data_IF_147737277786
#
_entry.id   IF_147737277786
#
_cell.length_a   1.000
_cell.length_b   1.000
_cell.length_c   1.000
_cell.angle_alpha   90.00
_cell.angle_beta   90.00
_cell.angle_gamma   90.00
#
_symmetry.space_group_name_H-M   'P 1'
#
loop_
_entity.id
_entity.type
_entity.pdbx_description
1 polymer ?
#
# COMPACT_ATOMS: atom_id res chain seq x y z
N UNK A 1 -0.52 -7.98 24.65
CA UNK A 1 -0.82 -8.23 23.71
C UNK A 1 -1.19 -6.89 22.70
N UNK A 2 -0.52 -6.44 21.57
CA UNK A 2 -1.12 -5.48 21.12
C UNK A 2 -2.26 -5.84 20.27
N UNK A 3 -3.31 -5.12 19.77
CA UNK A 3 -4.37 -5.81 19.23
C UNK A 3 -3.78 -5.65 17.83
N UNK A 4 -4.86 -6.07 16.94
CA UNK A 4 -4.60 -6.02 15.54
C UNK A 4 -4.94 -4.84 15.03
N UNK A 5 -4.03 -4.67 14.27
CA UNK A 5 -3.56 -2.79 13.02
C UNK A 5 -2.68 -3.20 12.22
N UNK A 6 -2.14 -1.64 11.64
CA UNK A 6 -1.45 -1.42 10.76
C UNK A 6 -0.02 -1.02 11.79
N UNK A 7 1.13 -1.34 11.13
CA UNK A 7 2.58 -0.73 11.86
C UNK A 7 3.42 -0.75 10.70
N UNK A 8 4.31 0.76 10.56
CA UNK A 8 5.76 0.97 9.83
C UNK A 8 6.24 -0.35 9.80
N UNK A 9 6.63 -0.08 8.56
CA UNK A 9 8.02 -0.92 8.25
C UNK A 9 9.29 -0.64 8.57
N UNK A 10 9.94 -0.95 9.00
CA UNK A 10 11.43 -0.54 9.60
C UNK A 10 12.68 -1.54 9.30
N UNK A 11 13.20 -1.39 9.57
CA UNK A 11 14.82 -2.41 9.43
C UNK A 11 14.51 -3.33 10.63
N UNK A 12 13.61 -2.89 11.61
CA UNK A 12 13.49 -3.63 13.26
C UNK A 12 12.24 -4.81 12.49
N UNK A 13 11.23 -4.14 11.54
CA UNK A 13 10.03 -5.01 11.42
C UNK A 13 10.46 -5.92 9.87
N UNK A 14 11.53 -5.81 9.03
CA UNK A 14 11.64 -6.27 7.36
C UNK A 14 11.38 -7.61 7.65
N UNK A 15 11.90 -8.43 8.65
CA UNK A 15 11.24 -9.62 8.78
C UNK A 15 10.14 -10.20 8.30
N UNK A 16 9.35 -9.39 9.12
CA UNK A 16 7.54 -9.48 9.02
C UNK A 16 6.98 -9.63 7.90
N UNK A 17 7.22 -8.77 6.55
CA UNK A 17 7.24 -9.24 5.31
C UNK A 17 7.14 -10.50 4.92
N UNK A 18 6.08 -10.89 4.05
CA UNK A 18 6.00 -11.67 3.59
C UNK A 18 7.57 -12.46 2.79
N UNK A 19 7.80 -13.53 2.65
CA UNK A 19 8.67 -14.37 2.18
C UNK A 19 9.33 -14.26 1.02
N UNK A 20 8.40 -13.86 0.25
CA UNK A 20 8.55 -13.35 -1.46
C UNK A 20 8.59 -12.18 -1.56
N UNK A 21 8.61 -10.94 -0.61
CA UNK A 21 8.56 -9.29 -0.74
C UNK A 21 10.16 -9.29 0.34
N UNK A 22 10.63 -10.18 1.23
CA UNK A 22 11.57 -10.01 1.46
C UNK A 22 13.15 -9.52 0.78
N UNK A 23 13.42 -10.24 0.08
CA UNK A 23 14.40 -9.71 -1.02
C UNK A 23 14.25 -9.02 -2.25
N UNK A 24 13.06 -8.92 -2.48
CA UNK A 24 12.23 -8.95 -3.55
C UNK A 24 12.86 -7.23 -3.75
N UNK A 25 13.40 -6.76 -4.92
CA UNK A 25 14.18 -5.83 -5.70
C UNK A 25 13.35 -5.17 -7.04
N UNK A 26 12.60 -5.52 -7.25
CA UNK A 26 11.83 -4.98 -8.77
C UNK A 26 11.83 -4.42 -8.89
N UNK A 27 11.19 -2.56 -8.28
CA UNK A 27 10.88 -1.59 -7.83
C UNK A 27 12.34 -0.83 -7.42
N UNK A 28 12.97 -1.37 -7.06
CA UNK A 28 14.75 -0.53 -6.42
C UNK A 28 15.32 -0.77 -7.78
N UNK A 29 15.49 -1.64 -8.62
CA UNK A 29 16.18 -2.34 -9.94
C UNK A 29 16.05 -1.60 -11.29
N UNK A 30 16.69 -1.21 -12.26
CA UNK A 30 16.24 -0.46 -13.00
C UNK A 30 17.37 -0.97 -14.30
N UNK A 31 16.89 -1.41 -15.52
CA UNK A 31 17.85 -2.03 -16.30
C UNK A 31 18.44 -3.43 -16.20
N UNK A 32 19.90 -3.40 -16.11
CA UNK A 32 20.60 -4.31 -16.07
C UNK A 32 21.28 -4.16 -14.56
N UNK A 33 21.04 -3.16 -13.49
CA UNK A 33 21.30 -2.78 -12.20
C UNK A 33 20.51 -2.94 -11.35
N UNK A 34 20.45 -4.44 -10.70
CA UNK A 34 20.35 -5.13 -9.37
C UNK A 34 20.56 -4.25 -8.15
N UNK A 35 19.81 -3.52 -7.27
CA UNK A 35 19.51 -2.93 -6.08
C UNK A 35 19.89 -4.33 -5.14
N UNK A 36 20.76 -4.04 -4.37
CA UNK A 36 20.87 -4.83 -3.04
C UNK A 36 19.38 -3.88 -1.78
N UNK A 37 18.46 -5.22 -1.47
CA UNK A 37 17.56 -4.80 -0.41
C UNK A 37 18.03 -4.50 0.31
N UNK A 38 18.79 -4.57 1.04
CA UNK A 38 19.43 -4.61 2.18
C UNK A 38 20.02 -2.69 2.20
N UNK A 39 20.73 -2.61 1.42
CA UNK A 39 21.07 -0.83 1.04
C UNK A 39 19.91 -0.34 0.75
N UNK A 40 18.79 -0.95 0.16
CA UNK A 40 17.65 0.37 0.06
C UNK A 40 17.31 0.78 1.17
N UNK A 41 16.91 -0.54 2.03
CA UNK A 41 15.85 -0.55 3.36
C UNK A 41 16.97 1.06 4.16
N UNK A 42 18.54 0.56 4.03
CA UNK A 42 18.92 1.42 5.14
C UNK A 42 19.02 3.11 4.69
N UNK A 43 18.71 3.20 3.53
CA UNK A 43 18.76 4.47 2.64
C UNK A 43 17.47 4.69 3.01
N UNK A 44 16.66 4.03 2.69
CA UNK A 44 14.71 4.86 2.93
C UNK A 44 14.34 5.11 4.18
N UNK A 45 15.56 4.29 5.23
CA UNK A 45 15.09 4.36 6.37
C UNK A 45 15.46 5.88 6.86
N UNK A 46 16.84 5.74 6.69
CA UNK A 46 17.65 7.50 7.14
C UNK A 46 17.02 8.40 6.05
N UNK A 47 16.60 8.45 4.91
CA UNK A 47 16.05 9.38 3.96
C UNK A 47 14.65 9.63 4.32
N UNK A 48 14.08 9.05 4.61
CA UNK A 48 12.34 9.12 4.45
C UNK A 48 11.71 8.76 5.75
N UNK A 49 12.04 7.55 6.31
CA UNK A 49 12.03 6.98 8.10
C UNK A 49 11.20 5.39 7.38
N UNK A 50 10.13 5.41 7.78
CA UNK A 50 9.23 3.77 7.41
C UNK A 50 8.76 4.10 5.69
N UNK A 51 9.32 2.83 5.17
CA UNK A 51 9.09 2.39 4.12
C UNK A 51 7.83 1.53 3.29
N UNK A 52 7.14 1.62 4.34
CA UNK A 52 5.99 1.29 3.94
C UNK A 52 5.34 0.95 5.47
N UNK A 53 3.90 -0.13 5.11
CA UNK A 53 3.02 -0.42 6.26
C UNK A 53 3.19 -1.84 6.10
N UNK A 54 2.58 -2.58 7.51
CA UNK A 54 2.33 -4.20 8.13
C UNK A 54 0.85 -4.24 8.22
N UNK A 55 0.10 -4.82 7.81
CA UNK A 55 -0.96 -5.57 8.89
C UNK A 55 -1.18 -6.76 9.67
N UNK A 56 -1.10 -6.63 11.00
CA UNK A 56 -1.30 -7.89 11.61
C UNK A 56 -2.40 -7.94 12.44
N UNK A 57 -2.64 -9.58 12.54
CA UNK A 57 -3.71 -10.06 13.23
C UNK A 57 -3.57 -9.84 15.03
N UNK A 58 -4.64 -10.04 15.69
CA UNK A 58 -4.44 -10.23 17.09
C UNK A 58 -3.26 -11.11 17.59
N UNK A 59 -2.66 -12.32 16.86
CA UNK A 59 -1.78 -13.06 17.04
C UNK A 59 -0.62 -12.40 16.26
N UNK A 60 -0.60 -11.37 15.55
CA UNK A 60 0.73 -10.48 15.52
C UNK A 60 1.00 -11.38 13.84
N UNK A 61 0.27 -12.58 12.89
CA UNK A 61 0.66 -12.71 11.95
C UNK A 61 -0.07 -11.33 10.92
N UNK A 62 0.98 -11.56 9.52
CA UNK A 62 1.24 -10.77 8.64
C UNK A 62 -0.39 -11.07 7.96
N UNK A 63 -1.33 -10.33 7.74
CA UNK A 63 -2.28 -10.18 7.25
C UNK A 63 -1.89 -9.40 6.00
N UNK A 64 -1.27 -8.65 5.14
CA UNK A 64 -0.84 -7.71 4.43
C UNK A 64 0.92 -6.66 4.69
N UNK A 65 0.69 -6.07 3.41
CA UNK A 65 2.17 -5.21 3.77
C UNK A 65 1.52 -4.19 2.67
N UNK A 66 2.46 -3.14 2.61
CA UNK A 66 2.40 -2.02 1.44
C UNK A 66 3.38 -1.43 1.53
N UNK A 67 4.43 -0.98 0.56
CA UNK A 67 5.43 -0.29 0.11
C UNK A 67 4.93 0.68 -0.28
N UNK A 68 5.76 1.69 0.37
CA UNK A 68 5.78 3.30 -0.08
C UNK A 68 6.76 4.25 0.11
N UNK A 69 7.09 5.51 -0.31
CA UNK A 69 8.07 6.31 -0.28
C UNK A 69 8.53 7.21 -1.45
N UNK A 70 9.31 8.27 -1.10
CA UNK A 70 9.61 8.97 -2.33
C UNK A 70 9.60 8.69 -3.74
N UNK A 71 9.19 9.03 -4.38
CA UNK A 71 9.39 8.51 -6.05
C UNK A 71 11.01 7.77 -6.70
N UNK A 72 12.06 8.92 -6.37
CA UNK A 72 12.99 8.62 -6.50
C UNK A 72 14.01 7.33 -5.85
N UNK A 73 13.60 6.52 -4.81
CA UNK A 73 13.79 5.23 -4.36
C UNK A 73 12.99 4.39 -5.28
N UNK A 74 12.16 4.05 -5.96
CA UNK A 74 11.93 3.48 -7.05
C UNK A 74 11.95 3.83 -8.26
N UNK A 75 12.98 3.93 -8.84
CA UNK A 75 13.82 3.84 -10.11
C UNK A 75 13.03 3.49 -11.27
N UNK A 76 12.32 2.18 -11.01
CA UNK A 76 11.50 1.14 -12.39
C UNK A 76 10.49 1.79 -12.48
N UNK A 77 10.13 3.03 -11.46
CA UNK A 77 9.08 3.77 -12.12
C UNK A 77 8.98 4.29 -13.39
N UNK A 78 10.53 5.22 -13.75
CA UNK A 78 10.36 5.02 -15.21
C UNK A 78 10.08 4.54 -16.53
N UNK A 79 10.45 3.23 -16.37
CA UNK A 79 10.67 1.90 -17.23
C UNK A 79 8.95 1.70 -17.81
N UNK A 80 7.77 2.03 -16.35
CA UNK A 80 6.62 1.87 -16.74
C UNK A 80 5.86 2.23 -17.59
N UNK A 81 4.72 1.89 -18.26
CA UNK A 81 3.82 3.05 -19.45
C UNK A 81 3.46 4.04 -18.04
N UNK A 82 3.38 4.97 -18.65
CA UNK A 82 2.49 5.74 -17.70
C UNK A 82 3.37 6.44 -17.15
N UNK A 83 5.40 5.87 -16.84
CA UNK A 83 5.88 6.41 -15.73
C UNK A 83 6.84 7.51 -16.49
N UNK A 84 7.23 8.63 -15.64
CA UNK A 84 7.70 7.64 -14.63
C UNK A 84 7.20 9.07 -13.37
N UNK A 85 7.14 8.68 -12.58
CA UNK A 85 6.58 9.44 -10.90
C UNK A 85 7.17 10.55 -10.99
N UNK A 86 6.03 11.48 -10.23
CA UNK A 86 6.40 13.03 -10.18
C UNK A 86 7.87 12.88 -8.76
N UNK A 87 8.15 13.76 -9.11
CA UNK A 87 9.69 13.94 -8.13
C UNK A 87 8.91 14.77 -7.06
N UNK A 88 7.77 15.41 -7.10
CA UNK A 88 7.04 15.70 -5.85
C UNK A 88 6.25 15.41 -5.01
N UNK A 89 6.29 13.68 -5.91
CA UNK A 89 5.07 12.55 -4.82
C UNK A 89 5.64 12.18 -3.98
N UNK A 90 5.05 11.47 -3.18
CA UNK A 90 5.75 9.85 -3.33
C UNK A 90 4.96 8.75 -3.74
N UNK A 91 5.25 7.33 -3.95
CA UNK A 91 5.11 6.27 -5.03
C UNK A 91 4.66 5.20 -3.76
N UNK A 92 3.43 5.12 -3.89
CA UNK A 92 3.11 3.37 -3.72
C UNK A 92 3.14 2.73 -4.35
N UNK A 93 4.68 1.63 -4.23
CA UNK A 93 5.01 0.43 -4.95
C UNK A 93 3.94 -0.66 -5.36
N UNK A 94 4.23 -1.88 -4.21
CA UNK A 94 3.65 -3.44 -4.05
C UNK A 94 2.58 -3.39 -2.50
N UNK A 95 1.74 -3.99 -3.19
CA UNK A 95 0.72 -4.48 -2.23
C UNK A 95 0.89 -6.10 -1.93
N UNK A 96 0.87 -6.23 -0.72
CA UNK A 96 1.09 -7.88 -0.89
C UNK A 96 -0.55 -8.24 0.03
N UNK A 97 -1.11 -9.10 -0.27
CA UNK A 97 -2.22 -9.82 0.63
C UNK A 97 -1.88 -11.47 1.44
N UNK A 98 -2.39 -11.63 2.41
CA UNK A 98 -2.83 -12.93 2.25
C UNK A 98 -3.93 -13.47 2.03
N UNK A 99 -4.36 -14.41 1.50
CA UNK A 99 -5.57 -15.03 0.93
C UNK A 99 -6.70 -15.05 1.64
N UNK A 100 -7.71 -14.43 1.54
CA UNK A 100 -8.74 -14.07 2.68
C UNK A 100 -8.77 -12.94 3.26
N UNK A 101 -8.03 -11.95 3.42
CA UNK A 101 -7.41 -11.16 3.76
C UNK A 101 -7.83 -9.31 3.64
N UNK A 102 -9.01 -9.64 2.10
CA UNK A 102 -8.89 -8.77 1.14
C UNK A 102 -10.50 -7.90 1.54
N UNK A 103 -10.82 -7.12 1.23
CA UNK A 103 -11.80 -5.83 1.61
C UNK A 103 -11.28 -4.82 2.98
N UNK A 104 -11.08 -5.32 3.70
CA UNK A 104 -10.45 -4.21 4.44
C UNK A 104 -8.97 -3.84 4.67
N UNK A 105 -7.85 -4.73 4.86
CA UNK A 105 -6.72 -4.89 4.91
C UNK A 105 -6.00 -4.05 4.19
N UNK A 106 -5.96 -3.98 2.31
CA UNK A 106 -5.85 -3.25 1.41
C UNK A 106 -6.19 -1.82 1.93
N UNK A 107 -7.26 -1.58 2.21
CA UNK A 107 -7.88 -0.46 2.66
C UNK A 107 -7.30 0.52 3.70
N UNK A 108 -7.12 -0.08 4.83
CA UNK A 108 -6.50 -0.16 5.77
C UNK A 108 -4.83 0.14 5.84
N UNK A 109 -4.21 -0.53 4.82
CA UNK A 109 -2.79 0.25 4.49
C UNK A 109 -2.54 1.26 3.35
N UNK A 110 -3.53 1.76 2.68
CA UNK A 110 -3.69 2.93 1.89
C UNK A 110 -3.77 3.83 2.92
N UNK A 111 -4.96 3.77 3.50
CA UNK A 111 -5.29 4.78 4.23
C UNK A 111 -3.83 5.40 5.15
N UNK A 112 -3.08 4.09 5.89
CA UNK A 112 -2.06 4.42 6.49
C UNK A 112 -0.73 5.23 5.55
N UNK A 113 -0.53 4.64 4.05
CA UNK A 113 0.21 5.34 3.37
C UNK A 113 -0.17 6.99 2.84
N UNK A 114 -1.43 7.21 2.68
CA UNK A 114 -1.68 8.63 3.11
C UNK A 114 -1.58 9.51 4.00
N UNK A 115 -2.02 8.88 5.13
CA UNK A 115 -1.75 9.77 5.95
C UNK A 115 -0.46 9.81 6.68
N UNK A 116 0.31 8.88 6.75
CA UNK A 116 2.15 9.01 6.50
C UNK A 116 3.10 9.90 5.66
N UNK A 117 2.24 9.98 4.05
CA UNK A 117 2.79 10.61 3.55
C UNK A 117 2.17 12.41 3.46
N UNK A 118 1.06 12.70 3.83
CA UNK A 118 0.93 13.84 4.12
C UNK A 118 1.34 14.25 5.56
N UNK A 119 1.68 13.74 6.26
CA UNK A 119 1.89 13.66 8.13
C UNK A 119 3.72 13.88 7.90
N UNK A 120 4.04 13.86 6.36
CA UNK A 120 5.85 13.95 6.01
C UNK A 120 5.63 15.65 5.49
N UNK A 121 4.83 15.25 5.25
CA UNK A 121 4.68 16.93 4.15
C UNK A 121 4.79 16.74 2.26
N UNK A 122 4.55 15.14 2.51
CA UNK A 122 4.52 15.38 0.81
C UNK A 122 3.53 15.99 0.33
N UNK A 123 3.67 16.22 -1.15
CA UNK A 123 2.80 17.23 -1.75
C UNK A 123 1.39 16.30 -2.27
N UNK A 124 1.60 14.67 -3.04
CA UNK A 124 0.92 13.70 -3.30
C UNK A 124 1.52 12.80 -2.88
N UNK A 125 0.36 11.71 -2.93
CA UNK A 125 0.66 10.01 -3.27
C UNK A 125 0.24 9.57 -4.70
N UNK A 126 1.05 9.44 -5.19
CA UNK A 126 1.06 8.48 -6.70
C UNK A 126 1.15 7.07 -6.50
N UNK A 127 0.12 6.01 -7.54
CA UNK A 127 0.44 4.87 -7.55
C UNK A 127 -0.15 4.33 -9.41
N UNK A 128 0.84 3.58 -9.47
CA UNK A 128 0.21 2.73 -11.27
C UNK A 128 -0.93 2.00 -11.30
N UNK A 129 -1.83 2.32 -11.55
CA UNK A 129 -2.81 1.79 -11.95
C UNK A 129 -3.61 0.61 -13.48
N UNK A 130 -4.28 -0.29 -13.18
CA UNK A 130 -4.48 -0.89 -14.22
C UNK A 130 -6.02 -1.06 -14.45
N UNK A 131 -6.53 -1.42 -16.01
CA UNK A 131 -8.06 -1.35 -15.80
C UNK A 131 -8.06 -2.71 -16.16
N UNK A 132 -8.54 -3.91 -14.99
CA UNK A 132 -8.67 -5.09 -15.66
C UNK A 132 -9.69 -5.31 -15.79
N UNK A 133 -10.00 -6.70 -16.90
CA UNK A 133 -10.97 -7.16 -17.41
C UNK A 133 -12.22 -7.36 -16.27
N UNK A 134 -13.68 -7.12 -16.30
CA UNK A 134 -14.57 -7.54 -15.61
C UNK A 134 -14.79 -8.61 -14.86
N UNK A 135 -14.21 -9.53 -15.23
CA UNK A 135 -14.65 -10.94 -14.97
C UNK A 135 -13.69 -11.42 -14.30
N UNK A 136 -12.51 -10.76 -13.74
CA UNK A 136 -11.43 -10.76 -12.28
C UNK A 136 -12.32 -10.15 -10.86
N UNK A 137 -12.06 -11.03 -10.00
CA UNK A 137 -12.29 -10.42 -8.92
C UNK A 137 -11.17 -9.93 -8.21
N UNK A 138 -11.52 -8.56 -7.43
CA UNK A 138 -10.79 -7.67 -6.51
C UNK A 138 -9.98 -8.74 -5.83
N UNK A 139 -10.31 -9.72 -5.48
CA UNK A 139 -9.11 -10.71 -4.62
C UNK A 139 -8.09 -11.51 -5.70
N UNK A 140 -8.73 -11.39 -6.68
CA UNK A 140 -7.63 -12.28 -7.84
C UNK A 140 -6.72 -11.10 -8.21
N UNK A 141 -7.01 -9.51 -8.26
CA UNK A 141 -6.37 -8.66 -8.85
C UNK A 141 -5.25 -8.34 -7.92
N UNK A 142 -5.54 -8.57 -6.93
CA UNK A 142 -4.32 -8.24 -5.42
C UNK A 142 -3.60 -9.20 -5.16
N UNK A 143 -4.08 -10.67 -5.29
CA UNK A 143 -2.67 -11.91 -5.07
C UNK A 143 -1.92 -12.04 -6.44
N UNK A 144 -2.80 -11.68 -7.84
CA UNK A 144 -1.60 -11.97 -9.15
C UNK A 144 -1.04 -10.54 -9.23
N UNK A 145 -1.61 -9.53 -9.20
CA UNK A 145 -0.73 -8.14 -9.82
C UNK A 145 -0.76 -7.26 -8.22
N UNK A 146 0.52 -7.35 -7.99
CA UNK A 146 1.02 -7.01 -6.52
C UNK A 146 1.62 -5.78 -7.05
N UNK A 147 2.18 -5.00 -7.81
CA UNK A 147 2.87 -4.33 -7.85
C UNK A 147 2.24 -2.95 -9.29
N UNK A 148 0.40 -3.11 -9.38
CA UNK A 148 0.18 -1.81 -10.34
C UNK A 148 -1.30 -2.50 -9.50
N UNK A 149 -2.33 -1.37 -9.24
CA UNK A 149 -3.48 -1.66 -8.50
C UNK A 149 -4.57 -1.32 -8.77
N UNK A 150 -5.68 -2.17 -8.89
CA UNK A 150 -7.04 -2.12 -9.59
C UNK A 150 -7.54 -0.32 -9.49
N UNK A 151 -7.68 0.27 -10.91
CA UNK A 151 -7.77 1.27 -10.80
C UNK A 151 -9.27 1.55 -9.64
N UNK A 152 -10.20 0.73 -10.23
CA UNK A 152 -11.60 1.11 -9.42
C UNK A 152 -11.16 1.30 -7.83
N UNK A 153 -9.83 0.26 -7.53
CA UNK A 153 -9.53 0.91 -6.08
C UNK A 153 -9.23 1.98 -5.72
N UNK A 154 -8.26 2.31 -6.46
CA UNK A 154 -7.48 3.85 -6.38
C UNK A 154 -8.99 4.93 -6.52
N UNK A 155 -9.79 5.13 -7.10
CA UNK A 155 -11.12 5.64 -7.52
C UNK A 155 -11.88 6.04 -5.99
N UNK A 156 -11.53 5.18 -5.14
CA UNK A 156 -12.40 4.95 -3.68
C UNK A 156 -11.88 5.96 -2.79
N UNK A 157 -10.31 6.28 -3.18
CA UNK A 157 -9.56 7.39 -2.47
C UNK A 157 -9.52 8.71 -3.15
N UNK A 158 -9.89 8.65 -4.15
CA UNK A 158 -10.13 9.65 -4.97
C UNK A 158 -8.92 10.15 -5.39
N UNK A 159 -7.88 8.82 -6.34
CA UNK A 159 -7.05 9.32 -6.90
C UNK A 159 -7.43 9.73 -8.43
N UNK A 160 -6.62 10.36 -9.02
CA UNK A 160 -7.25 11.06 -10.38
C UNK A 160 -5.72 10.65 -11.45
N UNK A 161 -6.35 10.53 -12.64
CA UNK A 161 -5.49 9.73 -13.92
C UNK A 161 -4.70 11.10 -13.88
N UNK A 162 -3.33 10.77 -13.56
CA UNK A 162 -2.36 12.17 -14.07
C UNK A 162 -1.96 11.81 -15.67
N UNK A 163 -1.46 10.54 -15.66
CA UNK A 163 -1.23 10.05 -17.26
C UNK A 163 -1.87 8.72 -17.45
N UNK A 164 -1.72 8.34 -19.22
CA UNK A 164 -2.25 6.77 -19.09
C UNK A 164 -0.95 6.49 -20.85
N UNK A 165 -1.14 5.09 -20.67
CA UNK A 165 -0.45 4.73 -21.60
C UNK A 165 -1.03 3.51 -21.54
N UNK A 166 -1.59 2.91 -23.01
CA UNK A 166 -2.69 1.82 -22.97
C UNK A 166 -3.34 1.48 -21.63
N UNK A 167 -3.25 0.56 -20.98
CA UNK A 167 -4.15 -0.14 -20.16
C UNK A 167 -3.36 0.79 -18.75
N UNK A 168 -2.14 0.99 -18.54
CA UNK A 168 -1.58 1.39 -17.49
C UNK A 168 -1.99 2.98 -17.37
N UNK A 169 -2.05 3.40 -15.96
CA UNK A 169 -2.42 4.85 -15.76
C UNK A 169 -1.51 5.02 -14.51
N UNK A 170 -0.83 6.32 -14.57
CA UNK A 170 -0.12 6.76 -12.83
C UNK A 170 -1.65 7.40 -12.34
N UNK A 171 -1.91 7.39 -11.39
CA UNK A 171 -2.89 8.27 -10.58
C UNK A 171 -1.90 8.55 -9.36
N UNK A 172 -2.93 10.05 -9.25
CA UNK A 172 -2.20 10.92 -8.33
C UNK A 172 -3.32 11.26 -7.23
N UNK A 173 -2.63 11.19 -5.76
CA UNK A 173 -3.98 12.13 -4.88
C UNK A 173 -3.14 13.44 -4.22
N UNK A 174 -3.62 14.19 -4.38
CA UNK A 174 -3.53 15.87 -3.58
C UNK A 174 -3.32 15.29 -2.27
N UNK A 175 -2.52 15.49 -1.29
CA UNK A 175 -2.52 15.67 -0.25
C UNK A 175 -2.74 17.17 0.64
N UNK A 176 -2.36 17.81 0.48
CA UNK A 176 -2.33 19.66 0.45
C UNK A 176 -3.74 19.85 1.10
N UNK A 177 -4.68 19.21 0.59
CA UNK A 177 -6.42 19.41 1.22
C UNK A 177 -6.65 18.72 1.98
N UNK A 178 -5.83 17.62 2.90
CA UNK A 178 -6.85 16.93 3.73
C UNK A 178 -6.08 17.10 4.82
N UNK A 179 -7.34 17.44 5.66
CA UNK A 179 -7.53 17.60 6.96
C UNK A 179 -6.76 16.59 7.73
N UNK A 180 -6.02 16.95 8.87
CA UNK A 180 -5.73 15.69 10.14
C UNK A 180 -6.34 15.25 10.68
N UNK A 181 -7.10 13.82 10.69
CA UNK A 181 -7.87 13.28 12.01
C UNK A 181 -7.08 13.52 12.94
N UNK A 182 -7.49 13.61 14.50
CA UNK A 182 -6.81 13.48 15.38
C UNK A 182 -6.80 12.29 15.74
N UNK A 183 -5.89 11.58 16.13
CA UNK A 183 -5.63 10.30 16.91
C UNK A 183 -6.59 9.41 17.24
N UNK A 184 -7.32 10.16 18.18
CA UNK A 184 -8.57 9.74 18.66
C UNK A 184 -9.94 8.90 17.56
N UNK A 185 -9.77 9.99 16.71
CA UNK A 185 -10.73 10.21 15.83
C UNK A 185 -9.95 8.95 15.05
N UNK A 186 -8.60 8.69 14.61
CA UNK A 186 -8.22 7.56 13.88
C UNK A 186 -8.51 6.59 13.61
N UNK A 187 -8.56 5.91 15.41
CA UNK A 187 -8.26 5.07 16.20
C UNK A 187 -10.54 4.67 15.89
N UNK A 188 -11.09 5.21 16.18
CA UNK A 188 -12.53 5.09 15.89
C UNK A 188 -13.07 5.17 14.69
N UNK A 189 -12.30 5.93 13.86
CA UNK A 189 -12.70 5.43 12.14
C UNK A 189 -12.63 4.19 11.29
N UNK A 190 -10.87 3.58 12.07
CA UNK A 190 -10.35 2.00 12.18
C UNK A 190 -11.26 1.22 12.48
N UNK A 191 -12.45 2.09 13.70
CA UNK A 191 -12.67 0.63 14.60
C UNK A 191 -14.28 0.75 13.60
N UNK A 192 -14.55 1.70 13.20
CA UNK A 192 -15.91 2.12 12.66
C UNK A 192 -16.17 1.33 11.23
N UNK A 193 -15.07 1.30 10.39
CA UNK A 193 -14.57 0.22 9.36
C UNK A 193 -14.26 -0.88 9.43
N UNK A 194 -13.57 -1.92 10.51
CA UNK A 194 -13.28 -2.94 11.17
C UNK A 194 -14.96 -3.21 11.32
N UNK A 195 -15.66 -2.70 12.36
CA UNK A 195 -17.12 -3.03 12.53
C UNK A 195 -17.97 -3.23 11.64
N UNK A 196 -18.24 -2.48 10.82
CA UNK A 196 -18.59 -2.50 9.61
C UNK A 196 -18.76 -3.66 8.73
N UNK A 197 -17.40 -3.72 8.46
CA UNK A 197 -17.19 -5.43 7.87
C UNK A 197 -16.35 -6.61 8.41
N UNK A 198 -17.12 -6.67 9.75
CA UNK A 198 -17.00 -8.21 10.33
C UNK A 198 -18.53 -8.77 9.90
N UNK A 199 -18.22 -9.99 9.70
CA UNK A 199 -18.86 -10.80 9.38
C UNK A 199 -20.10 -10.86 10.93
N UNK A 200 -21.36 -11.03 11.16
CA UNK A 200 -21.96 -11.29 12.09
C UNK A 200 -21.93 -13.16 12.12
N UNK A 201 -21.46 -13.23 13.21
CA UNK A 201 -21.30 -14.66 13.61
C UNK A 201 -22.92 -15.53 13.00
N UNK A 202 -23.37 -16.16 12.07
CA UNK A 202 -24.75 -17.12 11.87
C UNK A 202 -24.78 -17.76 12.92
N UNK A 203 -25.92 -17.83 13.66
CA UNK A 203 -26.49 -18.63 14.59
C UNK A 203 -26.52 -20.21 14.15
N UNK A 204 -25.72 -21.51 14.91
CA UNK A 204 -25.74 -22.25 14.70
C UNK A 204 -27.26 -22.68 15.40
N UNK A 205 -28.10 -23.51 14.72
CA UNK A 205 -29.48 -24.42 14.62
C UNK A 205 -28.97 -24.86 15.96
N UNK A 206 -29.39 -24.98 17.26
CA UNK A 206 -29.12 -25.82 18.51
C UNK A 206 -30.25 -26.69 17.78
N UNK A 207 -29.42 -28.20 18.33
CA UNK A 207 -30.12 -29.68 18.13
C UNK A 207 -31.16 -29.82 18.98
#
# INVERSE_FOLDING_TARGET
>A
MRGPGVSGLTTGTSQTVAPVCRDCVWWQSRGNRTASKQRWIERAEEEWGEWGSIYLDEHGRLLGSLQYGPSYLFPRAADLPAGPASDDAALVTCLYLLRGATGWVEKSLLLAAIGESRDRGTTALEAFAYRYPEHETQEERFLVHRTVFPRDFLDEFGFATLRSQGRVELCRLELGGLQAVEEGRRAKVLRVVQDAFTPTPIPLPRP
#
